data_IF_417833727784
#
_entry.id   IF_417833727784
#
_cell.length_a   1.000
_cell.length_b   1.000
_cell.length_c   1.000
_cell.angle_alpha   90.00
_cell.angle_beta   90.00
_cell.angle_gamma   90.00
#
_symmetry.space_group_name_H-M   'P 1'
#
loop_
_entity.id
_entity.type
_entity.pdbx_description
1 polymer ?
#
# COMPACT_ATOMS: atom_id res chain seq x y z
N UNK A 1 26.54 13.82 17.52
CA UNK A 1 26.24 14.43 16.17
C UNK A 1 25.42 13.99 15.59
N UNK A 2 24.78 12.82 15.43
CA UNK A 2 23.91 12.18 15.16
C UNK A 2 22.08 12.73 15.98
N UNK A 3 22.39 13.02 17.02
CA UNK A 3 21.10 13.57 17.86
C UNK A 3 21.24 14.67 17.49
N UNK A 4 21.79 15.94 16.80
CA UNK A 4 21.55 17.45 16.48
C UNK A 4 21.15 17.28 15.22
N UNK A 5 21.34 16.18 14.37
CA UNK A 5 20.55 16.52 13.31
C UNK A 5 19.16 15.82 13.35
N UNK A 6 18.68 15.32 14.80
CA UNK A 6 17.12 14.98 15.14
C UNK A 6 16.46 16.56 15.18
N UNK A 7 17.09 17.07 16.44
CA UNK A 7 16.46 18.21 16.65
C UNK A 7 16.14 19.18 15.52
N UNK A 8 17.03 19.35 14.47
CA UNK A 8 17.26 20.24 13.04
C UNK A 8 16.03 19.72 12.30
N UNK A 9 15.38 18.33 12.35
CA UNK A 9 14.52 17.72 11.52
C UNK A 9 13.23 17.38 12.10
N UNK A 10 12.84 17.41 13.74
CA UNK A 10 11.98 17.06 14.62
C UNK A 10 10.94 18.26 14.83
N UNK A 11 11.96 19.68 14.80
CA UNK A 11 11.07 20.92 14.52
C UNK A 11 10.15 20.90 13.41
N UNK A 12 8.98 20.89 13.47
CA UNK A 12 8.67 21.24 12.01
C UNK A 12 8.52 22.84 12.56
N UNK A 13 8.95 23.76 11.87
CA UNK A 13 9.32 24.92 11.45
C UNK A 13 7.42 25.28 11.49
N UNK A 14 6.90 24.92 12.70
CA UNK A 14 5.36 26.36 12.80
C UNK A 14 5.42 27.46 12.23
N UNK A 15 6.66 28.06 12.16
CA UNK A 15 6.97 29.41 11.80
C UNK A 15 6.96 29.38 10.53
N UNK A 16 6.10 30.67 9.23
CA UNK A 16 6.23 31.46 8.36
C UNK A 16 7.23 31.42 7.87
N UNK A 17 8.40 32.10 8.61
CA UNK A 17 9.58 32.46 8.69
C UNK A 17 10.83 31.57 8.05
N UNK A 18 10.70 30.04 8.44
CA UNK A 18 10.94 29.05 8.31
C UNK A 18 11.13 28.46 6.83
N UNK A 19 10.21 29.52 6.03
CA UNK A 19 10.14 29.21 4.63
C UNK A 19 9.60 30.38 3.69
N UNK A 20 11.03 30.96 2.81
CA UNK A 20 10.37 32.09 1.59
C UNK A 20 9.13 31.57 1.04
N UNK A 21 8.83 30.65 1.16
CA UNK A 21 7.23 30.51 0.32
C UNK A 21 6.33 31.04 1.84
N UNK A 22 6.54 30.72 2.43
CA UNK A 22 5.44 31.26 3.85
C UNK A 22 4.83 32.64 3.68
N UNK A 23 6.40 33.46 3.86
CA UNK A 23 6.43 34.72 4.02
C UNK A 23 5.73 35.64 2.70
N UNK A 24 6.08 35.03 1.49
CA UNK A 24 5.45 35.36 0.10
C UNK A 24 3.89 35.14 0.17
N UNK A 25 3.41 33.95 0.81
CA UNK A 25 1.73 34.21 0.76
C UNK A 25 1.33 35.06 1.60
N UNK A 26 2.06 35.22 2.94
CA UNK A 26 1.16 35.91 3.39
C UNK A 26 1.60 37.68 3.61
N UNK A 27 2.52 38.05 2.15
CA UNK A 27 2.59 39.25 1.89
C UNK A 27 1.77 39.28 0.88
N UNK A 28 1.30 38.33 0.36
CA UNK A 28 0.32 38.27 -0.66
C UNK A 28 -1.04 38.43 -0.03
N UNK A 29 -1.48 38.11 1.01
CA UNK A 29 -2.85 37.69 2.12
C UNK A 29 -3.01 39.52 2.24
N UNK A 30 -1.79 39.91 2.70
CA UNK A 30 -1.85 41.17 3.46
C UNK A 30 -1.87 42.29 2.32
N UNK A 31 -1.68 42.03 1.17
CA UNK A 31 -1.41 42.91 -0.04
C UNK A 31 -3.56 42.86 -0.60
N UNK A 32 -3.78 41.72 -0.48
CA UNK A 32 -5.31 41.25 -0.84
C UNK A 32 -5.88 42.22 0.06
N UNK A 33 -5.62 41.86 1.44
CA UNK A 33 -6.51 42.91 2.73
C UNK A 33 -6.67 44.01 2.11
N UNK A 34 -5.58 45.08 1.85
CA UNK A 34 -5.30 46.76 1.76
C UNK A 34 -6.17 46.90 0.50
N UNK A 35 -6.68 46.02 -0.59
CA UNK A 35 -7.52 46.16 -1.28
C UNK A 35 -8.62 46.10 -1.33
N UNK A 36 -9.43 44.95 -0.34
CA UNK A 36 -10.53 45.16 0.07
C UNK A 36 -11.30 46.47 0.73
N UNK A 37 -12.46 47.28 0.45
CA UNK A 37 -12.51 48.26 0.80
C UNK A 37 -13.67 48.05 2.16
N UNK A 38 -13.66 49.04 3.10
CA UNK A 38 -14.08 48.90 4.37
C UNK A 38 -13.95 47.91 5.00
N UNK A 39 -12.91 46.72 4.43
CA UNK A 39 -12.18 45.39 5.19
C UNK A 39 -12.65 45.62 7.01
N UNK A 40 -12.41 46.45 7.36
CA UNK A 40 -12.57 46.89 8.89
C UNK A 40 -13.81 46.49 9.66
N UNK A 41 -14.79 47.11 8.82
CA UNK A 41 -15.88 47.33 9.18
C UNK A 41 -17.06 46.15 8.58
N UNK A 42 -16.39 45.32 7.37
CA UNK A 42 -16.83 43.89 7.48
C UNK A 42 -16.78 43.09 8.58
N UNK A 43 -15.53 43.11 9.57
CA UNK A 43 -15.74 42.18 10.97
C UNK A 43 -15.98 42.50 12.11
N UNK A 44 -16.41 41.40 12.48
CA UNK A 44 -16.82 41.75 14.06
C UNK A 44 -15.58 42.07 15.10
N UNK A 45 -15.83 42.74 16.07
CA UNK A 45 -15.09 43.25 17.15
C UNK A 45 -13.69 42.04 17.44
N UNK A 46 -14.46 40.95 17.71
CA UNK A 46 -13.18 39.89 18.36
C UNK A 46 -12.17 39.87 16.99
N UNK A 47 -13.09 39.20 15.63
CA UNK A 47 -12.23 39.36 14.46
C UNK A 47 -11.13 40.35 13.97
N UNK A 48 -11.79 41.65 14.28
CA UNK A 48 -10.51 42.80 14.38
C UNK A 48 -9.34 42.82 15.04
N UNK A 49 -9.86 42.54 16.12
CA UNK A 49 -8.32 42.35 17.37
C UNK A 49 -8.03 41.08 16.95
N UNK A 50 -8.00 39.86 16.56
CA UNK A 50 -7.06 38.95 16.12
C UNK A 50 -6.59 39.27 14.90
N UNK A 51 -7.43 40.21 14.13
CA UNK A 51 -6.43 40.24 12.70
C UNK A 51 -5.19 41.23 12.69
N UNK A 52 -5.57 42.24 13.95
CA UNK A 52 -4.29 43.16 14.68
C UNK A 52 -2.96 42.62 15.51
N UNK A 53 -3.75 41.36 16.05
CA UNK A 53 -2.55 40.65 16.82
C UNK A 53 -1.54 40.10 15.95
N UNK A 54 -2.30 39.31 14.53
CA UNK A 54 -1.64 38.82 13.32
C UNK A 54 -0.51 39.62 12.81
N UNK A 55 -1.04 40.77 11.89
CA UNK A 55 -0.19 41.45 11.89
C UNK A 55 0.66 42.22 13.05
N UNK A 56 0.76 41.99 13.87
CA UNK A 56 1.40 42.67 15.05
C UNK A 56 3.04 41.88 15.35
N UNK A 57 2.15 40.76 14.77
CA UNK A 57 3.31 39.47 14.89
C UNK A 57 4.90 40.03 14.09
N UNK A 58 6.38 39.76 14.54
CA UNK A 58 7.23 39.47 13.59
C UNK A 58 7.58 38.70 12.99
N UNK A 59 8.16 38.64 11.51
CA UNK A 59 7.98 37.46 10.78
C UNK A 59 8.20 36.58 11.10
N UNK A 60 9.45 36.05 11.72
CA UNK A 60 9.80 34.90 13.01
C UNK A 60 8.97 34.36 13.98
N UNK A 61 7.98 35.04 13.99
CA UNK A 61 6.89 34.66 15.03
C UNK A 61 5.48 34.43 14.37
N UNK A 62 5.52 34.37 13.28
CA UNK A 62 4.13 33.94 12.44
C UNK A 62 4.20 32.42 12.12
N UNK A 63 2.76 31.91 12.26
CA UNK A 63 2.68 30.36 12.21
C UNK A 63 1.57 30.22 11.16
N UNK A 64 1.84 28.91 10.21
CA UNK A 64 0.72 28.76 9.70
C UNK A 64 -0.56 28.77 9.84
N UNK A 65 -1.02 29.01 11.27
CA UNK A 65 -1.89 28.84 11.79
C UNK A 65 -2.87 29.92 11.67
N UNK A 66 -1.73 31.10 12.08
CA UNK A 66 -2.11 32.66 11.96
C UNK A 66 -1.99 32.90 10.06
N UNK A 67 -1.75 32.28 9.43
CA UNK A 67 -1.43 32.60 7.90
C UNK A 67 -3.39 32.12 7.47
N UNK A 68 -3.49 31.10 8.21
CA UNK A 68 -4.61 30.63 7.81
C UNK A 68 -5.88 31.40 8.16
N UNK A 69 -5.88 31.62 9.78
CA UNK A 69 -6.84 32.56 10.11
C UNK A 69 -6.69 33.69 9.64
N UNK A 70 -5.96 34.44 9.24
CA UNK A 70 -5.90 35.70 8.33
C UNK A 70 -6.75 35.53 7.01
N UNK A 71 -6.45 34.34 6.27
CA UNK A 71 -7.47 34.01 4.81
C UNK A 71 -8.76 34.12 5.18
N UNK A 72 -9.19 33.32 6.13
CA UNK A 72 -10.43 33.15 6.45
C UNK A 72 -11.10 34.65 6.93
N UNK A 73 -10.35 35.33 7.61
CA UNK A 73 -10.68 36.97 8.30
C UNK A 73 -10.71 37.62 6.88
N UNK A 74 -10.25 37.50 5.73
CA UNK A 74 -10.12 37.90 4.31
C UNK A 74 -11.03 37.69 3.65
N UNK A 75 -11.79 36.09 3.91
CA UNK A 75 -12.36 36.22 3.49
C UNK A 75 -14.04 35.95 3.93
N UNK A 76 -14.32 36.22 5.24
CA UNK A 76 -15.27 37.03 5.78
C UNK A 76 -15.49 38.56 5.25
N UNK A 77 -14.04 39.45 5.50
CA UNK A 77 -14.73 40.73 5.02
C UNK A 77 -14.52 40.76 3.22
N UNK A 78 -14.32 39.92 2.47
CA UNK A 78 -14.59 40.40 0.96
C UNK A 78 -16.23 40.79 0.91
N UNK A 79 -16.36 41.16 -0.27
CA UNK A 79 -17.70 41.62 -1.12
C UNK A 79 -17.99 40.57 -1.91
N UNK A 80 -19.58 40.45 -1.86
CA UNK A 80 -20.43 39.44 -2.83
C UNK A 80 -19.53 39.59 -4.08
N UNK A 81 -19.38 40.35 -4.99
CA UNK A 81 -19.19 40.92 -6.21
C UNK A 81 -17.70 39.72 -6.27
N UNK A 82 -16.65 39.63 -5.02
CA UNK A 82 -15.91 38.65 -4.85
C UNK A 82 -15.51 37.55 -4.75
N UNK A 83 -16.24 37.14 -4.09
CA UNK A 83 -16.94 36.16 -3.32
C UNK A 83 -17.50 34.67 -4.34
N UNK A 84 -17.96 35.15 -5.14
CA UNK A 84 -18.29 34.50 -6.50
C UNK A 84 -17.28 33.76 -7.30
N UNK A 85 -16.26 34.44 -7.71
CA UNK A 85 -15.03 33.77 -8.28
C UNK A 85 -14.07 33.52 -7.27
N UNK A 86 -14.08 34.09 -6.00
CA UNK A 86 -13.11 33.12 -4.81
C UNK A 86 -13.70 31.65 -4.65
N UNK A 87 -14.79 31.50 -4.57
CA UNK A 87 -15.75 30.24 -4.59
C UNK A 87 -15.28 28.97 -5.67
N UNK A 88 -15.47 29.65 -6.81
CA UNK A 88 -15.09 28.93 -8.15
C UNK A 88 -13.52 28.20 -8.33
N UNK A 89 -12.98 29.41 -7.66
CA UNK A 89 -11.34 28.86 -7.40
C UNK A 89 -10.86 28.27 -6.22
N UNK A 90 -11.42 28.42 -5.43
CA UNK A 90 -11.46 27.46 -4.15
C UNK A 90 -11.87 26.13 -4.51
N UNK A 91 -13.03 25.90 -5.38
CA UNK A 91 -13.74 24.50 -5.21
C UNK A 91 -12.88 23.59 -6.65
N UNK A 92 -12.04 24.91 -7.63
CA UNK A 92 -11.50 24.07 -8.38
C UNK A 92 -10.05 23.28 -7.64
N UNK A 93 -9.43 24.65 -6.76
CA UNK A 93 -8.20 24.08 -6.07
C UNK A 93 -8.64 22.61 -5.21
N UNK A 94 -9.57 23.10 -4.79
CA UNK A 94 -10.27 21.60 -3.84
C UNK A 94 -10.48 20.06 -4.47
N UNK A 95 -10.49 20.14 -5.81
CA UNK A 95 -11.21 19.23 -6.70
C UNK A 95 -9.83 18.78 -7.18
N UNK A 96 -8.55 19.74 -7.12
CA UNK A 96 -7.10 18.99 -7.74
C UNK A 96 -6.92 18.39 -6.77
N UNK A 97 -6.97 19.17 -5.22
CA UNK A 97 -6.23 18.14 -4.28
C UNK A 97 -6.84 17.16 -3.30
N UNK A 98 -7.94 17.14 -3.83
CA UNK A 98 -9.05 15.67 -3.22
C UNK A 98 -9.04 14.56 -4.30
N UNK A 99 -9.17 15.06 -5.71
CA UNK A 99 -9.43 14.01 -7.13
C UNK A 99 -10.60 14.71 -7.19
N UNK A 100 -11.67 13.97 -8.39
CA UNK A 100 -12.70 13.77 -8.81
C UNK A 100 -13.84 12.79 -8.07
N UNK A 101 -12.88 12.01 -7.59
CA UNK A 101 -14.41 10.81 -7.09
C UNK A 101 -14.26 11.59 -5.57
N UNK A 102 -13.72 11.86 -4.77
CA UNK A 102 -14.38 12.59 -3.86
C UNK A 102 -14.72 14.03 -3.70
N UNK A 103 -14.53 14.94 -4.87
CA UNK A 103 -14.90 16.26 -5.22
C UNK A 103 -16.46 15.65 -5.62
N UNK A 104 -16.47 14.27 -6.09
CA UNK A 104 -17.89 14.10 -6.89
C UNK A 104 -18.72 14.01 -5.12
N UNK A 105 -18.58 13.55 -4.14
CA UNK A 105 -18.72 13.03 -3.03
C UNK A 105 -19.41 14.69 -2.18
N UNK A 106 -18.51 15.18 -2.55
CA UNK A 106 -18.76 16.67 -1.96
C UNK A 106 -20.05 17.60 -2.44
N UNK A 107 -19.81 17.75 -3.64
CA UNK A 107 -21.12 17.69 -4.12
C UNK A 107 -21.95 17.14 -4.41
N UNK A 108 -22.32 16.47 -3.75
CA UNK A 108 -23.73 15.77 -3.42
C UNK A 108 -23.71 15.93 -2.05
N UNK A 109 -22.88 15.89 -1.22
CA UNK A 109 -23.66 16.44 0.01
C UNK A 109 -23.17 18.11 0.11
N UNK A 110 -23.02 18.81 -0.58
CA UNK A 110 -22.67 20.29 -0.73
C UNK A 110 -23.45 20.74 -1.96
N UNK A 111 -24.98 20.60 -2.41
CA UNK A 111 -25.45 21.09 -3.76
C UNK A 111 -25.40 22.69 -4.43
N UNK A 112 -23.92 22.79 -5.16
CA UNK A 112 -24.39 24.11 -5.70
C UNK A 112 -25.40 25.44 -5.42
N UNK A 113 -25.48 26.49 -4.30
CA UNK A 113 -26.57 27.28 -4.25
C UNK A 113 -26.93 27.86 -5.25
N UNK A 114 -28.60 27.74 -5.42
CA UNK A 114 -29.50 27.85 -6.57
C UNK A 114 -29.28 29.61 -7.26
N UNK A 115 -28.98 29.78 -8.38
CA UNK A 115 -29.24 31.18 -8.53
C UNK A 115 -29.78 32.06 -7.43
N UNK A 116 -29.75 33.08 -7.25
CA UNK A 116 -30.20 34.35 -6.34
C UNK A 116 -30.06 34.03 -4.75
N UNK A 117 -29.37 32.51 -4.25
CA UNK A 117 -28.60 31.70 -3.12
C UNK A 117 -27.74 33.20 -2.39
N UNK A 118 -28.08 32.91 -1.12
CA UNK A 118 -27.86 33.92 0.11
C UNK A 118 -26.20 33.94 0.50
N UNK A 119 -25.44 35.43 0.32
CA UNK A 119 -24.30 35.04 0.25
C UNK A 119 -23.33 34.45 1.64
N UNK A 120 -24.36 34.84 2.52
CA UNK A 120 -23.59 34.14 3.88
C UNK A 120 -23.77 32.68 3.93
N UNK A 121 -24.36 32.01 3.21
CA UNK A 121 -24.36 30.39 2.38
C UNK A 121 -23.16 29.72 1.80
N UNK A 122 -22.22 30.66 0.53
CA UNK A 122 -21.48 31.14 -0.17
C UNK A 122 -20.08 31.18 0.46
N UNK A 123 -20.60 31.94 1.68
CA UNK A 123 -19.17 32.71 2.36
C UNK A 123 -18.95 31.17 3.41
N UNK A 124 -19.68 30.66 3.96
CA UNK A 124 -19.77 29.27 5.21
C UNK A 124 -19.16 28.42 4.17
N UNK A 125 -19.62 28.28 2.47
CA UNK A 125 -18.71 26.94 1.63
C UNK A 125 -17.94 27.03 1.57
N UNK A 126 -17.07 28.37 1.25
CA UNK A 126 -15.78 28.76 1.01
C UNK A 126 -14.91 28.78 2.32
N UNK A 127 -15.39 29.58 3.36
CA UNK A 127 -14.62 28.90 4.89
C UNK A 127 -14.53 27.70 5.10
N UNK A 128 -15.49 26.35 4.93
CA UNK A 128 -15.46 24.88 4.85
C UNK A 128 -14.39 24.39 3.77
N UNK A 129 -14.36 25.42 3.03
CA UNK A 129 -13.68 24.39 1.83
C UNK A 129 -12.07 24.58 2.22
N UNK A 130 -11.85 25.97 2.70
CA UNK A 130 -10.72 26.34 3.34
C UNK A 130 -9.99 25.23 4.45
N UNK A 131 -11.01 25.40 5.22
CA UNK A 131 -10.74 24.38 6.66
C UNK A 131 -9.86 23.17 6.42
N UNK A 132 -11.03 22.47 5.46
CA UNK A 132 -10.62 21.23 5.13
C UNK A 132 -9.48 21.56 4.16
N UNK A 133 -8.83 22.04 3.72
CA UNK A 133 -7.82 22.41 2.48
C UNK A 133 -6.56 22.42 3.40
N UNK A 134 -6.88 23.34 4.19
CA UNK A 134 -5.88 23.64 5.34
C UNK A 134 -5.38 22.38 6.39
N UNK A 135 -6.33 21.43 6.64
CA UNK A 135 -6.11 20.36 7.22
C UNK A 135 -5.17 18.99 6.53
N UNK A 136 -6.39 18.79 5.24
CA UNK A 136 -4.79 18.13 4.04
C UNK A 136 -3.52 18.78 4.12
N UNK A 137 -3.59 20.06 3.66
CA UNK A 137 -1.85 20.96 3.87
C UNK A 137 -1.03 20.82 5.41
N UNK A 138 -2.11 20.40 6.13
CA UNK A 138 -1.07 20.16 7.57
C UNK A 138 -0.47 18.66 7.61
N UNK A 139 -1.80 17.78 7.39
CA UNK A 139 -1.08 16.71 7.54
C UNK A 139 -0.65 15.66 6.73
N UNK A 140 -0.53 16.57 5.46
CA UNK A 140 0.05 15.77 3.98
C UNK A 140 2.22 15.66 4.51
N UNK A 141 2.41 16.58 4.74
CA UNK A 141 3.80 16.70 5.19
C UNK A 141 4.20 15.55 6.80
N UNK A 142 3.01 15.50 7.54
CA UNK A 142 3.23 14.24 8.65
C UNK A 142 3.07 12.91 8.12
N UNK A 143 2.67 12.96 7.19
CA UNK A 143 2.49 11.42 6.09
C UNK A 143 3.44 11.06 5.66
N UNK A 144 3.93 12.26 4.68
CA UNK A 144 4.97 12.04 3.85
C UNK A 144 6.52 12.17 5.16
N UNK A 145 6.45 12.67 6.23
CA UNK A 145 7.61 12.34 7.14
C UNK A 145 7.44 11.21 7.90
N UNK A 146 6.40 10.40 7.96
CA UNK A 146 6.37 9.11 8.65
C UNK A 146 6.38 7.84 7.85
N UNK A 147 5.76 8.26 6.35
CA UNK A 147 6.56 7.66 5.16
C UNK A 147 7.93 7.55 5.25
N UNK A 148 8.61 8.52 4.87
CA UNK A 148 10.32 8.54 4.68
C UNK A 148 10.36 7.78 5.53
N UNK A 149 10.33 8.04 7.13
CA UNK A 149 11.07 7.14 7.85
C UNK A 149 11.35 5.66 8.24
N UNK A 150 9.50 5.35 7.71
CA UNK A 150 9.46 3.79 7.44
C UNK A 150 10.72 3.25 6.64
N UNK A 151 10.14 3.90 5.28
CA UNK A 151 10.75 3.56 3.99
C UNK A 151 12.50 3.29 4.38
N UNK A 152 13.02 4.59 5.32
CA UNK A 152 14.12 4.49 5.72
C UNK A 152 14.69 3.81 6.32
N UNK A 153 13.99 3.32 7.35
CA UNK A 153 14.59 2.21 8.22
C UNK A 153 14.18 0.61 7.77
N UNK A 154 13.10 0.48 6.94
CA UNK A 154 13.29 -0.57 6.09
C UNK A 154 14.35 -0.85 5.54
N UNK A 155 14.69 -0.03 4.27
CA UNK A 155 16.14 0.03 3.96
C UNK A 155 17.42 0.01 4.98
N UNK A 156 17.39 0.71 6.22
CA UNK A 156 18.59 0.66 7.10
C UNK A 156 18.57 -0.96 7.30
N UNK A 157 17.51 -1.72 7.91
CA UNK A 157 17.21 -2.78 8.57
C UNK A 157 17.31 -4.00 7.51
N UNK A 158 17.63 -3.77 6.48
CA UNK A 158 17.63 -4.48 4.86
C UNK A 158 18.87 -4.56 4.89
N UNK A 159 19.54 -3.50 4.96
CA UNK A 159 21.20 -3.34 4.48
C UNK A 159 21.18 -3.92 5.85
N UNK A 160 21.52 -3.62 7.29
CA UNK A 160 22.33 -4.55 7.90
C UNK A 160 21.62 -6.31 8.06
N UNK A 161 20.68 -6.47 7.79
CA UNK A 161 20.60 -7.90 7.22
C UNK A 161 21.21 -8.59 6.26
N UNK A 162 21.29 -7.84 5.05
CA UNK A 162 22.43 -7.78 4.21
C UNK A 162 23.75 -7.95 4.85
N UNK A 163 24.46 -7.11 5.15
CA UNK A 163 25.93 -7.51 5.64
C UNK A 163 25.85 -8.26 7.04
N UNK A 164 25.25 -8.63 8.05
CA UNK A 164 24.88 -9.67 8.72
C UNK A 164 25.13 -11.11 7.80
N UNK A 165 24.32 -11.50 6.38
CA UNK A 165 24.48 -12.54 6.10
C UNK A 165 25.78 -12.67 5.88
N UNK A 166 26.06 -11.36 4.52
CA UNK A 166 27.63 -11.33 4.23
C UNK A 166 28.74 -11.79 5.11
N UNK A 167 28.76 -11.15 6.47
CA UNK A 167 29.41 -11.35 7.34
C UNK A 167 29.62 -13.01 8.06
N UNK A 168 28.15 -13.43 8.05
CA UNK A 168 28.17 -14.88 8.61
C UNK A 168 28.31 -15.65 7.13
N UNK A 169 28.55 -15.58 6.21
CA UNK A 169 28.84 -16.02 5.00
C UNK A 169 30.58 -16.28 5.24
N UNK A 170 30.99 -15.44 5.94
CA UNK A 170 32.60 -15.53 5.48
C UNK A 170 32.90 -16.09 6.70
N UNK A 171 32.32 -16.39 7.69
CA UNK A 171 32.79 -17.18 9.02
C UNK A 171 32.23 -18.46 9.44
N UNK A 172 30.88 -18.83 8.79
CA UNK A 172 30.71 -19.85 8.93
C UNK A 172 30.77 -20.59 7.71
N UNK A 173 31.07 -22.40 8.00
CA UNK A 173 31.15 -23.43 6.92
C UNK A 173 30.13 -23.33 5.85
N UNK A 174 31.07 -23.75 4.96
CA UNK A 174 30.16 -24.23 3.76
C UNK A 174 28.59 -24.42 3.61
N UNK A 175 28.68 -25.25 4.66
CA UNK A 175 27.11 -26.41 4.83
C UNK A 175 26.04 -25.25 5.85
N UNK A 176 26.65 -24.60 6.33
CA UNK A 176 25.35 -23.55 7.34
C UNK A 176 24.81 -22.50 6.68
N UNK A 177 25.39 -22.08 5.05
CA UNK A 177 24.96 -20.44 4.55
C UNK A 177 23.60 -20.60 3.98
N UNK A 178 22.85 -21.92 3.59
CA UNK A 178 21.48 -22.33 2.91
C UNK A 178 20.44 -21.56 3.70
N UNK A 179 20.16 -21.72 4.68
CA UNK A 179 19.39 -21.10 5.47
C UNK A 179 19.13 -19.73 5.70
N UNK A 180 20.61 -19.04 6.02
CA UNK A 180 20.60 -17.29 6.39
C UNK A 180 20.13 -16.71 5.02
N UNK A 181 20.65 -17.80 3.34
CA UNK A 181 19.95 -16.89 2.02
C UNK A 181 18.53 -16.75 2.30
N UNK A 182 18.08 -18.06 2.01
CA UNK A 182 16.47 -18.63 2.17
C UNK A 182 15.74 -17.89 3.29
N UNK A 183 16.21 -17.29 4.80
CA UNK A 183 15.68 -16.32 5.36
C UNK A 183 15.74 -15.11 4.84
N UNK A 184 16.98 -14.78 4.49
CA UNK A 184 17.24 -13.53 3.89
C UNK A 184 16.01 -13.10 2.47
N UNK A 185 16.10 -14.36 1.95
CA UNK A 185 15.47 -13.55 0.31
C UNK A 185 13.50 -14.03 0.92
N UNK A 186 13.00 -14.56 1.79
CA UNK A 186 11.77 -14.31 2.44
C UNK A 186 11.76 -12.69 2.69
N UNK A 187 12.63 -12.56 3.67
CA UNK A 187 12.74 -11.28 4.38
C UNK A 187 12.37 -10.42 3.66
N UNK A 188 13.85 -10.53 2.59
CA UNK A 188 13.17 -9.60 1.03
C UNK A 188 12.09 -9.38 0.39
N UNK A 189 11.32 -10.33 0.40
CA UNK A 189 10.31 -10.58 -0.35
C UNK A 189 9.30 -9.48 0.57
N UNK A 190 9.08 -9.88 1.33
CA UNK A 190 8.51 -9.35 2.62
C UNK A 190 8.53 -7.84 2.70
N UNK A 191 9.55 -7.41 2.53
CA UNK A 191 10.39 -6.04 2.41
C UNK A 191 9.74 -4.98 1.20
N UNK A 192 9.69 -6.11 0.21
CA UNK A 192 9.32 -5.26 -1.35
C UNK A 192 7.56 -5.31 -0.87
N UNK A 193 6.65 -5.90 -0.25
CA UNK A 193 5.67 -6.03 -0.01
C UNK A 193 4.90 -5.67 1.02
N UNK A 194 5.76 -4.74 2.23
CA UNK A 194 5.73 -3.85 2.63
C UNK A 194 5.89 -2.24 2.08
N UNK A 195 7.11 -1.98 1.54
CA UNK A 195 7.00 -0.79 0.59
C UNK A 195 5.82 -0.50 -0.56
N UNK A 196 5.05 -1.77 -0.98
CA UNK A 196 4.36 -1.38 -2.03
C UNK A 196 3.00 -0.75 -1.34
N UNK A 197 2.68 -1.58 0.32
CA UNK A 197 1.74 -0.79 0.85
C UNK A 197 2.01 0.21 1.67
N UNK A 198 2.98 0.99 1.33
CA UNK A 198 3.28 1.95 1.90
C UNK A 198 3.19 3.10 1.28
N UNK A 199 3.85 2.83 -0.35
CA UNK A 199 3.60 3.71 -1.40
C UNK A 199 1.54 3.74 -1.93
N UNK A 200 0.91 2.46 -1.52
CA UNK A 200 -0.67 2.67 -2.00
C UNK A 200 -1.32 3.06 -0.59
N UNK A 201 -0.74 3.38 0.39
CA UNK A 201 -1.42 3.90 1.53
C UNK A 201 -1.62 5.27 1.70
N UNK A 202 -0.87 6.08 0.72
CA UNK A 202 -0.87 7.56 -0.07
C UNK A 202 -1.88 7.89 -0.61
N UNK A 203 -3.12 7.45 -0.82
CA UNK A 203 -4.22 7.87 -1.43
C UNK A 203 -5.44 8.02 -0.74
N UNK A 204 -5.45 7.31 -0.08
CA UNK A 204 -7.05 7.17 0.82
C UNK A 204 -7.49 7.91 2.34
N UNK A 205 -7.70 8.80 2.43
CA UNK A 205 -8.00 9.67 3.33
C UNK A 205 -9.16 9.04 4.98
N UNK A 206 -9.12 7.84 4.62
CA UNK A 206 -10.11 7.22 5.69
C UNK A 206 -8.72 6.36 6.05
N UNK A 207 -7.59 6.15 5.60
CA UNK A 207 -6.42 5.15 6.24
C UNK A 207 -5.29 6.20 7.10
N UNK A 208 -5.42 7.86 6.84
CA UNK A 208 -4.78 8.47 7.73
C UNK A 208 -5.17 8.43 9.26
N UNK A 209 -6.59 9.27 9.63
CA UNK A 209 -6.91 8.79 10.74
C UNK A 209 -6.24 7.08 11.64
N UNK A 210 -6.57 6.35 10.76
CA UNK A 210 -5.96 4.87 11.11
C UNK A 210 -4.45 4.69 11.20
N UNK A 211 -3.71 5.36 10.20
CA UNK A 211 -2.59 5.74 10.61
C UNK A 211 -1.84 6.35 11.57
N UNK A 212 -2.93 7.87 11.96
CA UNK A 212 -2.39 8.18 12.94
C UNK A 212 -3.13 8.01 14.67
N UNK A 213 -3.80 6.80 14.59
CA UNK A 213 -4.30 6.33 15.79
C UNK A 213 -3.63 5.00 15.49
N UNK A 214 -2.91 4.72 14.84
CA UNK A 214 -2.67 2.77 14.96
C UNK A 214 -0.88 2.65 15.47
N UNK A 215 -0.12 2.43 16.08
CA UNK A 215 0.81 2.12 16.47
C UNK A 215 0.75 0.55 16.01
N UNK A 216 -0.42 -0.25 15.61
CA UNK A 216 -0.30 -1.09 14.33
C UNK A 216 0.16 -1.23 13.38
N UNK A 217 -0.30 -0.51 12.63
CA UNK A 217 0.47 -0.07 10.95
C UNK A 217 1.73 -0.37 10.86
N UNK A 218 2.82 0.42 11.88
CA UNK A 218 3.78 0.62 11.98
C UNK A 218 4.36 -0.98 12.49
N UNK A 219 4.06 -1.44 13.41
CA UNK A 219 4.30 -2.49 14.07
C UNK A 219 4.05 -3.90 12.54
N UNK A 220 3.01 -3.36 11.66
CA UNK A 220 3.18 -4.76 10.95
C UNK A 220 3.79 -4.32 9.82
N UNK A 221 4.18 -3.25 9.35
CA UNK A 221 5.40 -2.93 8.27
C UNK A 221 6.83 -3.73 9.19
N UNK A 222 6.86 -2.98 10.39
CA UNK A 222 8.02 -3.74 11.01
C UNK A 222 8.75 -5.17 11.35
N UNK A 223 7.41 -5.55 11.50
CA UNK A 223 7.83 -7.13 11.79
C UNK A 223 7.62 -7.80 10.78
N UNK A 224 7.10 -7.14 9.46
CA UNK A 224 6.93 -7.86 8.08
C UNK A 224 8.32 -8.64 7.68
N UNK A 225 9.35 -8.32 7.76
CA UNK A 225 10.46 -9.02 7.21
C UNK A 225 10.69 -10.11 8.06
N UNK A 226 11.01 -10.31 9.66
CA UNK A 226 10.74 -11.26 10.01
C UNK A 226 9.95 -12.29 10.24
N UNK A 227 8.63 -11.51 9.56
CA UNK A 227 7.63 -13.33 9.04
C UNK A 227 7.83 -13.58 7.46
N UNK A 228 8.41 -12.76 7.05
CA UNK A 228 9.03 -13.07 5.76
C UNK A 228 9.94 -14.11 5.96
N UNK A 229 10.51 -13.77 6.80
CA UNK A 229 12.03 -14.81 6.92
C UNK A 229 11.41 -16.16 7.30
N UNK A 230 10.84 -16.14 8.36
CA UNK A 230 10.40 -17.25 8.72
C UNK A 230 9.34 -17.94 8.12
N UNK A 231 8.55 -17.99 7.50
CA UNK A 231 7.58 -17.92 6.16
C UNK A 231 8.57 -19.33 5.38
N UNK A 232 9.64 -18.30 4.58
CA UNK A 232 10.49 -19.00 3.68
C UNK A 232 11.26 -19.89 4.65
N UNK A 233 11.59 -20.43 5.66
CA UNK A 233 11.88 -21.36 6.12
C UNK A 233 11.15 -22.41 6.32
N UNK A 234 9.48 -21.88 6.97
CA UNK A 234 8.40 -22.96 6.50
C UNK A 234 8.04 -23.43 5.22
N UNK A 235 8.51 -22.65 4.53
CA UNK A 235 8.21 -23.19 3.02
C UNK A 235 9.68 -24.56 2.47
N UNK A 236 11.05 -23.79 2.97
CA UNK A 236 11.73 -24.59 2.75
C UNK A 236 11.47 -26.43 3.04
N UNK A 237 11.12 -26.29 4.32
CA UNK A 237 10.73 -27.53 5.20
C UNK A 237 9.46 -27.90 4.85
N UNK A 238 8.54 -27.64 3.91
CA UNK A 238 7.61 -28.30 3.14
C UNK A 238 7.45 -28.68 1.59
N UNK A 239 8.86 -28.16 0.85
CA UNK A 239 9.69 -29.04 -0.22
C UNK A 239 10.84 -30.25 0.34
N UNK A 240 11.00 -29.51 1.34
CA UNK A 240 12.04 -30.58 1.77
C UNK A 240 11.52 -32.24 2.44
N UNK A 241 10.22 -31.93 3.05
CA UNK A 241 9.22 -33.38 3.48
C UNK A 241 8.83 -33.60 1.90
N UNK A 242 9.09 -33.15 0.97
CA UNK A 242 7.95 -33.88 -0.68
C UNK A 242 6.67 -33.32 -0.44
N UNK A 243 6.10 -32.38 0.53
CA UNK A 243 4.70 -32.00 0.83
C UNK A 243 4.32 -31.26 -0.74
N UNK A 244 5.47 -30.61 -1.26
CA UNK A 244 5.55 -29.34 -2.84
C UNK A 244 6.10 -30.32 -3.69
N UNK A 245 5.79 -30.87 -4.98
CA UNK A 245 6.47 -31.77 -5.40
C UNK A 245 6.30 -30.98 -7.48
N UNK A 246 6.48 -30.77 -8.11
CA UNK A 246 7.13 -30.37 -9.47
C UNK A 246 8.28 -29.79 -10.18
N UNK A 247 8.16 -29.65 -11.51
CA UNK A 247 9.09 -29.32 -12.30
C UNK A 247 9.70 -27.85 -11.34
N UNK A 248 8.88 -26.74 -11.51
CA UNK A 248 9.41 -25.66 -10.69
C UNK A 248 9.57 -25.12 -9.73
N UNK A 249 9.61 -26.24 -8.83
CA UNK A 249 9.75 -26.78 -7.21
C UNK A 249 11.28 -27.22 -7.05
N UNK A 250 11.42 -26.71 -6.21
CA UNK A 250 13.04 -27.05 -5.75
C UNK A 250 12.95 -28.68 -4.95
N UNK A 251 14.08 -29.51 -5.44
CA UNK A 251 13.88 -30.84 -4.83
C UNK A 251 15.14 -29.97 -3.77
N UNK A 252 14.65 -30.68 -2.75
CA UNK A 252 15.00 -30.29 -1.40
C UNK A 252 15.49 -31.53 -0.79
N UNK A 253 16.93 -31.88 -0.24
CA UNK A 253 17.10 -33.07 0.47
C UNK A 253 17.31 -32.78 1.88
N UNK A 254 17.12 -33.38 3.08
CA UNK A 254 17.34 -33.32 3.96
C UNK A 254 18.82 -34.20 4.61
N UNK A 255 19.80 -33.53 5.37
CA UNK A 255 20.56 -34.25 6.06
C UNK A 255 20.29 -35.48 6.74
N UNK A 256 20.38 -36.71 6.54
CA UNK A 256 19.62 -37.66 7.54
C UNK A 256 21.02 -38.47 8.09
N UNK A 257 22.14 -38.25 8.25
CA UNK A 257 23.53 -38.66 8.72
C UNK A 257 23.83 -38.44 10.25
N UNK A 258 22.76 -39.61 10.61
CA UNK A 258 23.37 -39.62 12.33
C UNK A 258 24.05 -38.94 13.61
N UNK A 259 24.40 -37.82 13.50
CA UNK A 259 24.70 -37.05 14.45
C UNK A 259 23.53 -35.53 14.38
N UNK A 260 23.64 -35.20 15.43
CA UNK A 260 23.05 -34.23 15.75
C UNK A 260 22.31 -32.64 14.85
N UNK A 261 21.80 -33.10 14.08
CA UNK A 261 21.48 -31.92 12.74
C UNK A 261 21.31 -30.70 13.37
N UNK A 262 22.44 -29.80 13.77
CA UNK A 262 21.73 -28.20 13.58
C UNK A 262 20.63 -28.00 12.51
N UNK A 263 19.97 -26.64 12.63
CA UNK A 263 18.95 -26.89 12.11
C UNK A 263 19.38 -26.03 10.99
N UNK A 264 20.46 -25.15 11.02
CA UNK A 264 21.41 -24.72 10.14
C UNK A 264 21.78 -24.99 8.65
N UNK A 265 22.38 -26.80 9.13
CA UNK A 265 22.62 -27.31 8.08
C UNK A 265 21.68 -28.60 8.02
N UNK A 266 20.55 -28.56 8.19
CA UNK A 266 19.29 -29.51 7.74
C UNK A 266 19.04 -29.80 5.95
N UNK A 267 19.16 -28.24 5.66
CA UNK A 267 19.26 -28.55 4.07
C UNK A 267 20.16 -28.43 3.20
N UNK A 268 20.76 -29.73 2.27
CA UNK A 268 21.85 -29.86 1.94
C UNK A 268 21.37 -29.31 0.13
N UNK A 269 22.55 -28.64 -0.48
CA UNK A 269 22.71 -28.47 -1.64
C UNK A 269 23.87 -28.73 -1.93
N UNK A 270 23.93 -29.21 -3.70
CA UNK A 270 25.81 -29.28 -3.81
C UNK A 270 26.18 -28.49 -3.93
N UNK A 271 26.03 -26.88 -3.74
CA UNK A 271 26.46 -25.34 -3.72
C UNK A 271 25.21 -24.57 -4.60
N UNK A 272 25.89 -23.15 -4.50
CA UNK A 272 25.18 -21.92 -5.42
C UNK A 272 25.29 -21.74 -6.76
N UNK A 273 25.35 -23.17 -7.26
CA UNK A 273 25.64 -23.82 -8.85
C UNK A 273 24.20 -24.04 -9.17
N UNK A 274 23.66 -25.29 -8.03
CA UNK A 274 22.82 -25.92 -7.81
C UNK A 274 21.34 -24.90 -8.39
N UNK A 275 20.61 -25.70 -9.81
CA UNK A 275 19.35 -24.99 -9.96
C UNK A 275 18.63 -25.31 -8.95
N UNK A 276 18.00 -26.27 -8.09
CA UNK A 276 17.49 -26.15 -7.21
C UNK A 276 17.64 -24.95 -5.74
N UNK A 277 18.51 -24.50 -5.88
CA UNK A 277 19.27 -23.79 -5.14
C UNK A 277 18.30 -22.26 -5.34
N UNK A 278 18.31 -22.02 -6.45
CA UNK A 278 18.38 -20.77 -6.95
C UNK A 278 16.20 -20.46 -6.99
N UNK A 279 15.74 -22.34 -7.38
CA UNK A 279 14.45 -22.21 -7.60
C UNK A 279 14.13 -21.78 -6.22
N UNK A 280 14.82 -22.52 -4.84
CA UNK A 280 14.45 -22.12 -3.56
C UNK A 280 14.31 -20.64 -3.15
N UNK A 281 15.65 -19.97 -3.73
CA UNK A 281 15.80 -18.44 -3.43
C UNK A 281 14.13 -17.97 -3.48
N UNK A 282 14.10 -17.85 -5.15
CA UNK A 282 12.81 -17.83 -5.94
C UNK A 282 11.68 -18.07 -5.11
N UNK A 283 10.99 -19.26 -4.73
CA UNK A 283 10.02 -19.57 -3.91
C UNK A 283 10.25 -18.81 -2.26
N UNK A 284 11.68 -18.73 -1.65
CA UNK A 284 11.89 -18.01 -0.48
C UNK A 284 11.39 -16.68 -0.51
N UNK A 285 11.16 -15.84 -1.58
CA UNK A 285 11.04 -14.50 -1.60
C UNK A 285 9.52 -14.22 -2.17
N UNK A 286 9.44 -15.19 -2.71
CA UNK A 286 7.86 -15.46 -2.74
C UNK A 286 6.78 -15.82 -1.88
N UNK A 287 7.42 -16.90 -0.71
CA UNK A 287 6.52 -17.11 0.56
C UNK A 287 6.57 -15.77 1.31
N UNK A 288 7.38 -14.87 1.38
CA UNK A 288 7.80 -13.59 2.13
C UNK A 288 6.63 -12.20 1.42
N UNK A 289 7.10 -12.13 0.24
CA UNK A 289 6.04 -11.34 -0.66
C UNK A 289 4.64 -11.40 -0.95
N UNK A 290 4.29 -12.68 -0.34
CA UNK A 290 2.65 -13.24 -0.31
C UNK A 290 2.51 -13.88 1.01
N UNK A 291 2.59 -12.82 1.82
CA UNK A 291 1.95 -13.05 3.17
C UNK A 291 0.87 -14.21 3.52
N UNK A 292 -0.16 -14.50 2.98
CA UNK A 292 -1.46 -15.50 2.62
C UNK A 292 -0.89 -16.95 2.34
N UNK A 293 0.11 -16.97 1.26
CA UNK A 293 0.64 -18.18 0.55
C UNK A 293 0.67 -19.52 1.45
N UNK A 294 1.39 -19.10 2.75
CA UNK A 294 2.02 -20.18 3.64
C UNK A 294 0.18 -20.23 3.95
N UNK A 295 -0.19 -19.86 5.26
CA UNK A 295 -1.48 -19.80 5.42
C UNK A 295 -2.39 -20.92 4.46
N UNK A 296 -2.29 -20.48 3.49
CA UNK A 296 -3.55 -21.21 2.25
C UNK A 296 -3.16 -22.17 1.67
N UNK A 297 -1.47 -22.56 1.72
CA UNK A 297 -0.94 -23.76 1.56
C UNK A 297 -1.08 -25.19 2.88
N UNK A 298 -0.94 -24.66 3.99
CA UNK A 298 -1.15 -25.15 5.24
C UNK A 298 -2.70 -25.78 5.29
N UNK A 299 -3.90 -24.61 5.22
CA UNK A 299 -5.12 -25.15 5.01
C UNK A 299 -5.67 -26.34 3.90
N UNK A 300 -4.60 -26.27 2.50
CA UNK A 300 -4.69 -26.79 1.99
C UNK A 300 -4.37 -28.51 2.27
N UNK A 301 -3.39 -28.59 2.78
CA UNK A 301 -2.67 -30.03 3.07
C UNK A 301 -3.48 -30.34 4.09
N UNK A 302 -3.96 -29.63 5.23
CA UNK A 302 -5.07 -29.82 6.57
C UNK A 302 -6.36 -30.56 5.87
N UNK A 303 -6.91 -29.72 4.86
CA UNK A 303 -8.30 -30.55 3.90
C UNK A 303 -7.94 -31.53 3.47
N UNK A 304 -6.75 -31.69 2.78
CA UNK A 304 -6.29 -33.13 2.02
C UNK A 304 -5.87 -34.18 3.16
N UNK A 305 -5.55 -33.88 4.02
CA UNK A 305 -5.36 -34.42 5.40
C UNK A 305 -7.07 -35.15 5.60
N UNK A 306 -7.55 -34.07 6.23
CA UNK A 306 -9.19 -34.52 6.51
C UNK A 306 -9.53 -35.69 5.35
N UNK A 307 -9.57 -34.85 4.21
CA UNK A 307 -10.10 -36.22 3.03
C UNK A 307 -10.01 -37.46 3.01
N UNK A 308 -8.50 -37.64 3.40
CA UNK A 308 -8.01 -38.91 2.98
C UNK A 308 -8.22 -40.04 4.64
N UNK A 309 -8.50 -39.08 5.35
CA UNK A 309 -8.63 -40.14 6.58
C UNK A 309 -10.48 -40.18 6.85
N UNK A 310 -11.12 -39.84 5.86
CA UNK A 310 -12.74 -39.99 5.73
C UNK A 310 -13.01 -40.84 4.86
N UNK A 311 -11.89 -41.32 3.86
CA UNK A 311 -12.10 -42.38 2.79
C UNK A 311 -12.44 -43.88 3.56
N UNK A 312 -13.13 -44.01 3.51
CA UNK A 312 -13.81 -45.51 4.14
C UNK A 312 -12.56 -46.35 3.56
N UNK A 313 -12.39 -47.32 4.44
CA UNK A 313 -11.13 -48.24 4.16
C UNK A 313 -12.22 -49.40 3.12
N UNK A 314 -11.01 -49.52 1.55
CA UNK A 314 -11.46 -50.78 0.53
C UNK A 314 -12.37 -51.75 1.10
N UNK A 315 -13.71 -52.24 1.41
CA UNK A 315 -14.70 -53.10 1.44
C UNK A 315 -13.41 -54.75 0.81
N UNK A 316 -13.12 -55.99 1.63
CA UNK A 316 -12.18 -56.79 1.23
C UNK A 316 -13.67 -57.70 0.57
N UNK A 317 -13.26 -57.54 -0.71
CA UNK A 317 -13.90 -58.26 -1.73
C UNK A 317 -13.43 -59.60 -1.09
N UNK A 318 -15.13 -60.22 -0.90
CA UNK A 318 -15.18 -61.73 -0.84
C UNK A 318 -15.14 -62.09 -2.20
N UNK A 319 -14.44 -63.34 -1.91
CA UNK A 319 -13.82 -64.43 -2.60
C UNK A 319 -15.46 -64.60 -3.73
N UNK A 320 -14.87 -64.63 -4.72
CA UNK A 320 -15.27 -65.58 -6.03
C UNK A 320 -14.16 -66.44 -6.96
N UNK A 321 -14.18 -67.78 -6.83
CA UNK A 321 -13.70 -69.12 -7.27
C UNK A 321 -13.72 -68.99 -8.70
N UNK A 322 -12.27 -69.51 -9.06
CA UNK A 322 -11.91 -69.87 -10.35
C UNK A 322 -13.13 -71.14 -11.17
N UNK A 323 -13.31 -70.51 -11.87
CA UNK A 323 -13.93 -71.66 -12.98
C UNK A 323 -14.01 -71.43 -14.58
N UNK A 324 -13.27 -71.72 -15.57
CA UNK A 324 -13.56 -72.06 -16.98
C UNK A 324 -14.38 -72.53 -18.12
N UNK A 325 -14.46 -72.05 -18.85
CA UNK A 325 -15.00 -72.47 -20.12
C UNK A 325 -15.50 -71.69 -21.54
N UNK A 326 -14.30 -71.16 -22.68
CA UNK A 326 -14.51 -72.02 -23.32
C UNK A 326 -15.69 -71.01 -24.57
N UNK A 327 -15.77 -70.44 -25.60
CA UNK A 327 -15.97 -71.41 -26.93
C UNK A 327 -16.45 -69.80 -27.42
N UNK A 328 -16.51 -69.23 -28.59
CA UNK A 328 -17.21 -69.06 -29.55
C UNK A 328 -16.96 -67.48 -30.36
N UNK A 329 -16.56 -66.84 -31.10
CA UNK A 329 -16.22 -66.16 -31.77
C UNK A 329 -17.41 -66.15 -33.77
N UNK A 330 -17.03 -65.77 -34.23
CA UNK A 330 -17.51 -63.90 -34.42
C UNK A 330 -19.22 -63.22 -35.08
N UNK A 331 -18.93 -62.26 -35.43
CA UNK A 331 -19.93 -61.43 -36.29
C UNK A 331 -20.39 -59.76 -36.35
N UNK A 332 -19.82 -59.07 -36.71
CA UNK A 332 -20.95 -57.95 -37.76
C UNK A 332 -21.26 -56.84 -37.26
N UNK A 333 -20.57 -55.94 -37.56
CA UNK A 333 -21.67 -54.63 -37.51
C UNK A 333 -20.72 -53.44 -36.91
N UNK A 334 -20.32 -52.48 -38.31
CA UNK A 334 -20.04 -51.32 -38.55
C UNK A 334 -21.03 -50.24 -38.46
N UNK A 335 -21.12 -48.86 -38.46
CA UNK A 335 -21.07 -48.22 -38.17
C UNK A 335 -21.40 -47.00 -38.02
N UNK A 336 -21.70 -45.89 -37.42
CA UNK A 336 -22.34 -44.59 -37.50
C UNK A 336 -21.84 -43.50 -36.77
N UNK A 337 -21.09 -42.67 -37.88
CA UNK A 337 -21.13 -41.11 -37.74
C UNK A 337 -22.21 -40.41 -37.89
N UNK A 338 -22.08 -39.51 -36.82
CA UNK A 338 -23.04 -37.89 -37.25
C UNK A 338 -22.48 -37.13 -36.37
N UNK A 339 -22.00 -36.45 -36.80
CA UNK A 339 -21.97 -34.58 -37.07
C UNK A 339 -21.86 -33.78 -36.25
N UNK A 340 -21.32 -32.52 -36.07
CA UNK A 340 -21.51 -31.54 -35.14
C UNK A 340 -22.72 -30.02 -35.34
N UNK A 341 -22.43 -29.17 -34.73
CA UNK A 341 -22.85 -27.81 -34.75
C UNK A 341 -23.51 -27.30 -34.44
N UNK A 342 -24.32 -25.79 -34.07
CA UNK A 342 -23.58 -24.64 -34.52
C UNK A 342 -23.41 -23.90 -32.80
N UNK A 343 -22.71 -22.70 -33.08
CA UNK A 343 -22.17 -21.71 -33.90
C UNK A 343 -23.74 -21.00 -34.40
N UNK A 344 -23.54 -19.73 -33.08
CA UNK A 344 -23.99 -18.06 -33.40
C UNK A 344 -22.86 -17.27 -32.94
N UNK A 345 -22.43 -16.45 -33.40
CA UNK A 345 -22.18 -15.83 -34.45
C UNK A 345 -23.68 -15.04 -34.88
N UNK A 346 -24.35 -13.27 -34.74
CA UNK A 346 -22.76 -12.44 -34.49
C UNK A 346 -23.72 -10.74 -34.44
N UNK A 347 -22.84 -10.49 -34.75
CA UNK A 347 -23.22 -8.83 -34.96
C UNK A 347 -23.09 -7.34 -33.94
N UNK A 348 -22.34 -6.75 -33.76
CA UNK A 348 -21.46 -5.69 -35.32
C UNK A 348 -21.94 -4.41 -35.02
N UNK A 349 -20.94 -3.32 -34.40
CA UNK A 349 -20.83 -1.80 -34.87
C UNK A 349 -19.37 -0.85 -34.96
N UNK A 350 -19.63 -0.20 -35.67
CA UNK A 350 -18.23 -0.06 -36.23
C UNK A 350 -18.30 1.34 -35.81
N UNK A 351 -16.92 2.03 -35.74
CA UNK A 351 -16.61 2.85 -35.00
C UNK A 351 -16.54 4.97 -36.14
N UNK A 352 -16.78 5.66 -35.34
CA UNK A 352 -17.00 7.03 -36.17
C UNK A 352 -15.65 7.88 -34.85
N UNK A 353 -14.36 8.08 -35.69
CA UNK A 353 -14.65 9.19 -36.50
C UNK A 353 -13.89 10.40 -35.52
N UNK A 354 -12.88 10.79 -35.55
CA UNK A 354 -11.57 11.88 -35.69
C UNK A 354 -11.93 13.53 -35.99
N UNK A 355 -11.11 14.13 -35.52
CA UNK A 355 -10.47 15.59 -35.39
C UNK A 355 -10.52 15.89 -34.29
N UNK A 356 -9.53 16.87 -34.11
CA UNK A 356 -8.57 18.13 -34.92
C UNK A 356 -7.65 18.38 -33.81
N UNK A 357 -6.37 19.20 -34.47
CA UNK A 357 -5.38 20.25 -33.93
C UNK A 357 -4.52 20.35 -33.03
N UNK A 358 -3.76 20.12 -33.64
CA UNK A 358 -1.92 20.74 -32.59
C UNK A 358 -1.37 21.66 -33.94
N UNK A 359 -1.48 22.30 -33.45
CA UNK A 359 -0.26 23.83 -33.58
C UNK A 359 0.84 23.54 -32.97
#
# INVERSE_FOLDING_TARGET
>A
MIANLFTRFSGGDETVAGSGYGQSYFEQIRTEWSLVPDAEKALPPAASERLAEILAKRSEELTWSDVYAFERLLTRALPAARLKPLATAVRSEYRELVGSETFCEYEKAHPLPVEGSDEATLRADVEQLQSDMQWIYIIQPLEEFSRNRLTKWLIVMMLLLSVAVIFWAQLADPGYHTLSYVVFAGALGAAFSAQRRIQTAAGQRSSLVNLMKSGSVRLSVQIAPVIGGLSAVVLAFLFAAGLLQGALFPAVSVATSGESVALCSALKFAGAADPNFAKLLVWSFVAGFAERLIPDALDRLTAQAKQSASAPAPTPAGGAISGAAVGGAPAGGAPRDTAPRPAMSGAGAQPVGAAAANR
#
